data_IF_391474032022
#
_entry.id   IF_391474032022
#
_cell.length_a   1.000
_cell.length_b   1.000
_cell.length_c   1.000
_cell.angle_alpha   90.00
_cell.angle_beta   90.00
_cell.angle_gamma   90.00
#
_symmetry.space_group_name_H-M   'P 1'
#
loop_
_entity.id
_entity.type
_entity.pdbx_description
1 polymer ?
#
# COMPACT_ATOMS: atom_id res chain seq x y z
N UNK A 1 27.05 -33.61 -21.13
CA UNK A 1 27.92 -33.41 -20.02
C UNK A 1 27.54 -32.01 -19.73
N UNK A 2 27.33 -31.69 -18.47
CA UNK A 2 27.23 -30.08 -18.37
C UNK A 2 28.75 -30.03 -17.62
N UNK A 3 28.87 -28.61 -17.74
CA UNK A 3 30.12 -27.76 -17.59
C UNK A 3 31.02 -28.35 -16.21
N UNK A 4 29.86 -28.41 -15.13
CA UNK A 4 30.34 -28.73 -13.86
C UNK A 4 30.81 -30.31 -13.37
N UNK A 5 30.64 -30.95 -14.66
CA UNK A 5 30.83 -32.58 -14.66
C UNK A 5 31.72 -33.10 -15.68
N UNK A 6 32.07 -32.09 -16.38
CA UNK A 6 33.10 -32.82 -17.24
C UNK A 6 34.60 -32.69 -16.93
N UNK A 7 35.22 -33.63 -17.59
CA UNK A 7 36.88 -33.81 -17.26
C UNK A 7 37.45 -32.40 -17.72
N UNK A 8 37.30 -31.20 -18.11
CA UNK A 8 38.27 -30.38 -18.26
C UNK A 8 38.84 -29.54 -16.93
N UNK A 9 39.74 -28.89 -17.19
CA UNK A 9 40.69 -28.71 -15.95
C UNK A 9 39.58 -27.28 -15.43
N UNK A 10 39.88 -27.64 -14.09
CA UNK A 10 38.84 -26.55 -12.94
C UNK A 10 38.94 -24.78 -13.65
N UNK A 11 40.34 -24.55 -14.05
CA UNK A 11 40.13 -23.12 -14.48
C UNK A 11 39.19 -23.25 -15.87
N UNK A 12 39.36 -24.04 -16.92
CA UNK A 12 38.42 -23.56 -17.85
C UNK A 12 37.19 -23.98 -17.72
N UNK A 13 36.36 -24.84 -16.71
CA UNK A 13 35.23 -24.73 -16.25
C UNK A 13 35.15 -23.32 -15.10
N UNK A 14 35.75 -23.05 -14.91
CA UNK A 14 35.69 -21.81 -14.10
C UNK A 14 35.13 -20.23 -15.22
N UNK A 15 36.01 -20.48 -16.00
CA UNK A 15 35.70 -19.59 -17.29
C UNK A 15 34.82 -19.70 -18.08
N UNK A 16 34.16 -20.62 -18.64
CA UNK A 16 32.73 -21.01 -18.96
C UNK A 16 31.83 -21.03 -18.37
N UNK A 17 31.72 -21.15 -17.00
CA UNK A 17 30.56 -20.98 -16.11
C UNK A 17 30.21 -19.76 -15.83
N UNK A 18 31.32 -18.99 -15.79
CA UNK A 18 30.98 -17.26 -15.75
C UNK A 18 30.90 -17.24 -16.78
N UNK A 19 31.13 -17.50 -18.04
CA UNK A 19 30.64 -16.61 -19.06
C UNK A 19 29.00 -16.90 -18.97
N UNK A 20 28.55 -18.28 -18.42
CA UNK A 20 27.30 -18.20 -18.73
C UNK A 20 26.61 -17.37 -17.66
N UNK A 21 27.16 -17.33 -16.39
CA UNK A 21 26.70 -16.33 -15.64
C UNK A 21 26.35 -14.88 -16.03
N UNK A 22 27.32 -14.53 -16.57
CA UNK A 22 27.03 -13.03 -17.81
C UNK A 22 25.73 -13.07 -18.20
N UNK A 23 26.02 -14.29 -19.16
CA UNK A 23 24.68 -14.61 -20.15
C UNK A 23 22.66 -14.58 -19.08
N UNK A 24 23.18 -14.87 -18.15
CA UNK A 24 22.36 -15.38 -17.10
C UNK A 24 22.11 -13.91 -15.99
N UNK A 25 22.48 -12.95 -16.13
CA UNK A 25 22.85 -11.30 -15.64
C UNK A 25 21.79 -10.61 -16.79
N UNK A 26 22.28 -10.83 -17.82
CA UNK A 26 21.42 -10.21 -18.89
C UNK A 26 20.07 -10.38 -19.14
N UNK A 27 19.88 -11.89 -18.76
CA UNK A 27 18.72 -11.85 -19.28
C UNK A 27 17.93 -11.68 -18.12
N UNK A 28 18.06 -11.21 -16.80
CA UNK A 28 17.44 -11.21 -15.89
C UNK A 28 17.18 -9.92 -15.84
N UNK A 29 18.16 -8.88 -16.11
CA UNK A 29 18.02 -7.48 -16.79
C UNK A 29 16.62 -7.31 -17.36
N UNK A 30 16.81 -7.71 -18.44
CA UNK A 30 15.82 -8.03 -19.45
C UNK A 30 14.29 -8.44 -19.20
N UNK A 31 14.26 -9.38 -18.08
CA UNK A 31 13.23 -9.95 -17.64
C UNK A 31 12.84 -8.65 -16.46
N UNK A 32 13.73 -8.02 -16.05
CA UNK A 32 13.50 -7.07 -14.67
C UNK A 32 12.89 -5.85 -15.73
N UNK A 33 13.73 -5.62 -17.05
CA UNK A 33 12.82 -4.53 -17.57
C UNK A 33 11.60 -4.81 -18.54
N UNK A 34 11.54 -5.62 -18.72
CA UNK A 34 9.50 -6.36 -19.15
C UNK A 34 8.77 -6.18 -17.88
N UNK A 35 9.03 -6.41 -16.72
CA UNK A 35 8.66 -6.34 -15.79
C UNK A 35 8.10 -5.17 -15.26
N UNK A 36 9.26 -4.39 -15.11
CA UNK A 36 8.85 -2.80 -14.66
C UNK A 36 7.73 -2.19 -15.72
N UNK A 37 8.09 -2.38 -17.25
CA UNK A 37 7.03 -1.70 -18.68
C UNK A 37 5.67 -2.56 -18.23
N UNK A 38 5.65 -3.44 -18.05
CA UNK A 38 4.02 -4.49 -17.39
C UNK A 38 3.35 -3.76 -16.46
N UNK A 39 4.20 -3.36 -15.17
CA UNK A 39 3.79 -2.74 -14.31
C UNK A 39 3.38 -1.53 -14.38
N UNK A 40 4.24 -0.60 -14.83
CA UNK A 40 4.04 0.47 -14.98
C UNK A 40 2.39 0.82 -16.17
N UNK A 41 2.39 0.19 -16.92
CA UNK A 41 1.33 0.49 -17.62
C UNK A 41 -0.08 -0.93 -17.02
N UNK A 42 0.06 -1.23 -15.92
CA UNK A 42 -0.61 -2.09 -14.97
C UNK A 42 -1.43 -2.62 -15.48
N UNK A 43 -0.64 -3.92 -16.12
CA UNK A 43 -0.97 -5.18 -17.06
C UNK A 43 -0.37 -6.40 -15.95
N UNK A 44 0.10 -5.76 -15.13
CA UNK A 44 0.22 -6.92 -13.69
C UNK A 44 0.24 -5.89 -12.70
N UNK A 45 -0.14 -6.35 -11.36
CA UNK A 45 -0.30 -5.72 -9.78
C UNK A 45 0.92 -6.03 -9.08
N UNK A 46 1.58 -4.98 -8.45
CA UNK A 46 2.53 -5.16 -7.85
C UNK A 46 3.00 -6.50 -6.72
N UNK A 47 1.69 -7.00 -6.55
CA UNK A 47 1.48 -8.48 -5.65
C UNK A 47 1.72 -9.59 -6.49
N UNK A 48 1.71 -9.26 -7.95
CA UNK A 48 2.61 -10.15 -8.89
C UNK A 48 3.66 -10.29 -9.65
N UNK A 49 4.17 -8.94 -9.62
CA UNK A 49 5.38 -8.16 -9.78
C UNK A 49 6.28 -9.37 -8.67
N UNK A 50 5.74 -8.84 -7.36
CA UNK A 50 6.58 -9.05 -6.03
C UNK A 50 6.95 -10.56 -6.60
N UNK A 51 5.84 -11.37 -6.34
CA UNK A 51 5.95 -13.04 -6.98
C UNK A 51 6.45 -13.65 -7.73
N UNK A 52 6.81 -12.66 -8.93
CA UNK A 52 8.16 -12.67 -9.84
C UNK A 52 9.20 -12.78 -9.54
N UNK A 53 9.37 -11.52 -9.07
CA UNK A 53 10.63 -11.19 -8.61
C UNK A 53 10.88 -12.16 -7.36
N UNK A 54 10.62 -12.74 -6.37
CA UNK A 54 10.40 -13.68 -5.31
C UNK A 54 11.41 -15.12 -6.04
N UNK A 55 10.48 -15.81 -7.30
CA UNK A 55 11.00 -16.63 -7.67
C UNK A 55 12.42 -16.68 -8.41
N UNK A 56 12.28 -15.18 -9.18
CA UNK A 56 13.94 -14.88 -9.83
C UNK A 56 15.30 -15.32 -8.67
N UNK A 57 14.85 -14.49 -7.39
CA UNK A 57 15.67 -14.87 -6.30
C UNK A 57 16.20 -16.01 -5.96
N UNK A 58 15.24 -16.93 -6.00
CA UNK A 58 14.83 -18.63 -5.40
C UNK A 58 15.85 -19.25 -6.78
N UNK A 59 15.60 -18.92 -7.79
CA UNK A 59 16.51 -19.71 -8.84
C UNK A 59 17.49 -18.77 -9.08
N UNK A 60 18.46 -18.08 -9.32
CA UNK A 60 19.31 -16.99 -9.35
C UNK A 60 20.71 -17.39 -8.20
N UNK A 61 19.68 -17.55 -7.23
CA UNK A 61 20.19 -17.91 -5.80
C UNK A 61 20.64 -19.32 -5.59
N UNK A 62 20.25 -20.18 -5.84
CA UNK A 62 20.21 -21.71 -6.11
C UNK A 62 21.25 -21.87 -7.43
N UNK A 63 21.39 -21.13 -8.32
CA UNK A 63 22.10 -21.60 -9.54
C UNK A 63 23.56 -21.21 -8.67
N UNK A 64 23.52 -19.76 -8.54
CA UNK A 64 24.86 -19.26 -7.52
C UNK A 64 25.13 -20.13 -6.61
N UNK A 65 24.54 -20.94 -6.07
CA UNK A 65 25.43 -21.56 -4.66
C UNK A 65 25.46 -22.94 -4.90
N UNK A 66 24.90 -23.55 -6.40
CA UNK A 66 24.87 -24.65 -7.00
C UNK A 66 26.80 -24.64 -7.89
N UNK A 67 26.83 -23.36 -8.27
CA UNK A 67 27.77 -23.40 -9.26
C UNK A 67 28.49 -22.05 -9.37
N UNK A 68 28.44 -21.41 -8.56
CA UNK A 68 28.86 -19.94 -8.17
C UNK A 68 30.40 -19.62 -7.25
N UNK A 69 31.05 -20.78 -6.81
CA UNK A 69 32.12 -21.34 -6.66
C UNK A 69 33.62 -20.01 -7.35
N UNK A 70 32.88 -19.68 -8.39
CA UNK A 70 33.90 -18.95 -9.29
C UNK A 70 34.32 -17.46 -9.53
N UNK A 71 33.40 -16.68 -8.41
CA UNK A 71 33.24 -15.11 -8.71
C UNK A 71 32.48 -14.69 -7.71
N UNK A 72 32.42 -13.49 -7.00
CA UNK A 72 30.87 -13.10 -5.89
C UNK A 72 30.02 -12.33 -7.28
N UNK A 73 29.62 -13.18 -7.90
CA UNK A 73 27.93 -12.78 -8.58
C UNK A 73 27.13 -12.56 -8.13
N UNK A 74 26.71 -13.40 -7.12
CA UNK A 74 25.51 -12.73 -6.16
C UNK A 74 24.95 -11.44 -5.45
N UNK A 75 25.58 -10.41 -5.43
CA UNK A 75 25.62 -8.95 -5.09
C UNK A 75 24.21 -8.33 -6.29
N UNK A 76 25.14 -8.54 -7.53
CA UNK A 76 24.41 -7.73 -8.56
C UNK A 76 22.88 -8.20 -8.85
N UNK A 77 22.92 -9.29 -8.96
CA UNK A 77 21.21 -9.85 -8.94
C UNK A 77 20.36 -9.31 -7.98
N UNK A 78 20.83 -9.33 -6.63
CA UNK A 78 19.83 -9.15 -5.26
C UNK A 78 19.95 -7.50 -5.60
N UNK A 79 20.83 -6.77 -6.26
CA UNK A 79 20.61 -5.20 -5.97
C UNK A 79 19.79 -4.54 -7.36
N UNK A 80 19.58 -5.12 -8.62
CA UNK A 80 18.98 -5.39 -9.59
C UNK A 80 17.61 -5.38 -9.15
N UNK A 81 17.02 -6.16 -8.52
CA UNK A 81 15.99 -6.49 -7.82
C UNK A 81 15.36 -6.15 -6.79
N UNK A 82 16.35 -5.56 -5.98
CA UNK A 82 15.99 -4.70 -4.32
C UNK A 82 15.78 -2.97 -5.57
N UNK A 83 16.54 -2.37 -6.55
CA UNK A 83 15.87 -1.23 -7.16
C UNK A 83 14.96 -1.08 -7.74
N UNK A 84 14.52 -1.77 -8.34
CA UNK A 84 13.38 -2.11 -9.11
C UNK A 84 11.96 -2.40 -8.29
N UNK A 85 12.14 -3.30 -7.11
CA UNK A 85 11.44 -3.90 -5.86
C UNK A 85 10.54 -2.62 -5.00
N UNK A 86 11.37 -2.16 -4.56
CA UNK A 86 11.55 -1.36 -2.97
C UNK A 86 10.83 -0.13 -3.41
N UNK A 87 10.97 0.79 -4.86
CA UNK A 87 10.40 2.25 -4.99
C UNK A 87 9.02 1.41 -5.53
N UNK A 88 8.43 0.38 -5.78
CA UNK A 88 7.21 -0.07 -6.59
C UNK A 88 6.38 -0.11 -5.25
N UNK A 89 6.74 -0.80 -4.59
CA UNK A 89 6.21 -0.91 -3.60
C UNK A 89 5.63 0.02 -2.41
N UNK A 90 6.90 1.23 -2.08
CA UNK A 90 6.94 2.46 -1.62
C UNK A 90 6.37 3.33 -2.20
N UNK A 91 5.76 3.54 -3.64
CA UNK A 91 4.72 3.87 -4.42
C UNK A 91 3.65 3.84 -3.76
N UNK A 92 3.15 2.33 -3.66
CA UNK A 92 1.73 1.63 -3.79
C UNK A 92 1.27 2.15 -2.34
N UNK A 93 2.30 1.68 -1.28
CA UNK A 93 2.06 1.96 0.16
C UNK A 93 1.45 3.71 0.32
N UNK A 94 2.11 4.17 -0.20
CA UNK A 94 1.93 5.96 -0.28
C UNK A 94 0.60 6.01 -0.64
N UNK A 95 0.39 5.69 -1.94
CA UNK A 95 -1.07 5.61 -2.52
C UNK A 95 -1.96 5.42 -2.20
N UNK A 96 -2.12 4.15 -1.44
CA UNK A 96 -2.73 3.63 -0.50
C UNK A 96 -3.19 4.40 0.92
N UNK A 97 -1.78 4.58 1.76
CA UNK A 97 -2.02 5.44 2.28
C UNK A 97 -2.99 6.62 2.74
N UNK A 98 -2.56 7.80 1.12
CA UNK A 98 -3.52 8.71 1.39
C UNK A 98 -4.88 8.55 0.27
N UNK A 99 -5.32 7.50 -0.04
CA UNK A 99 -6.54 7.04 -0.20
C UNK A 99 -7.11 6.33 0.85
N UNK A 100 -6.73 6.02 1.91
CA UNK A 100 -7.60 5.93 3.04
C UNK A 100 -7.83 7.04 3.90
N UNK A 101 -6.48 7.92 3.85
CA UNK A 101 -6.53 9.31 4.82
C UNK A 101 -7.72 10.22 4.23
N UNK A 102 -7.87 10.74 2.93
CA UNK A 102 -8.69 10.99 2.35
C UNK A 102 -10.20 10.73 2.48
N UNK A 103 -10.35 9.67 2.97
CA UNK A 103 -11.28 8.59 3.00
C UNK A 103 -12.10 8.86 4.28
N UNK A 104 -11.09 8.61 5.32
CA UNK A 104 -11.46 8.99 6.76
C UNK A 104 -11.31 10.05 6.80
N UNK A 105 -10.83 11.37 6.02
CA UNK A 105 -10.82 12.92 6.80
C UNK A 105 -12.36 13.24 5.77
N UNK A 106 -12.36 12.72 4.94
CA UNK A 106 -13.98 12.86 4.26
C UNK A 106 -15.36 12.62 5.38
N UNK A 107 -14.92 11.50 5.97
CA UNK A 107 -16.20 10.84 6.72
C UNK A 107 -16.27 11.55 8.18
N UNK A 108 -15.13 11.97 8.51
CA UNK A 108 -14.77 12.62 10.23
C UNK A 108 -15.29 14.10 9.91
N UNK A 109 -15.16 15.28 8.36
CA UNK A 109 -15.71 16.18 8.16
C UNK A 109 -16.69 16.03 7.66
N UNK A 110 -17.28 15.10 7.46
CA UNK A 110 -19.08 15.18 7.49
C UNK A 110 -19.49 15.06 8.86
N UNK A 111 -19.00 14.31 9.40
CA UNK A 111 -19.40 13.83 11.38
C UNK A 111 -19.49 15.72 11.66
N UNK A 112 -18.10 16.01 12.04
CA UNK A 112 -18.03 17.53 12.73
C UNK A 112 -19.34 18.13 11.92
N UNK A 113 -19.42 18.29 10.79
CA UNK A 113 -20.53 19.55 10.05
C UNK A 113 -21.99 19.26 10.20
N UNK A 114 -22.03 17.66 10.37
CA UNK A 114 -23.35 17.50 10.74
C UNK A 114 -23.20 18.26 12.79
N UNK A 115 -22.45 17.56 13.11
CA UNK A 115 -22.74 18.34 14.86
C UNK A 115 -22.93 19.46 14.60
N UNK A 116 -22.04 20.41 13.93
CA UNK A 116 -21.92 21.91 14.27
C UNK A 116 -23.64 22.28 13.40
N UNK A 117 -23.89 21.86 12.47
CA UNK A 117 -25.43 22.15 12.30
C UNK A 117 -26.07 21.70 12.70
N UNK A 118 -26.08 20.38 13.96
CA UNK A 118 -27.85 20.64 15.09
C UNK A 118 -27.43 21.62 15.72
N UNK A 119 -25.74 21.71 16.56
CA UNK A 119 -25.64 22.96 17.35
C UNK A 119 -26.04 24.21 16.85
N UNK A 120 -25.66 25.14 15.78
CA UNK A 120 -26.11 25.73 14.92
C UNK A 120 -27.53 26.12 15.23
N UNK A 121 -28.56 24.82 14.47
CA UNK A 121 -29.95 24.77 14.84
C UNK A 121 -30.36 24.68 15.84
N UNK A 122 -30.15 24.47 17.05
CA UNK A 122 -30.41 24.56 18.49
C UNK A 122 -30.22 25.86 18.98
N UNK A 123 -29.17 26.66 18.38
CA UNK A 123 -29.00 27.91 18.72
C UNK A 123 -29.66 29.00 18.54
N UNK A 124 -30.33 28.43 17.09
CA UNK A 124 -30.69 29.59 16.35
C UNK A 124 -32.68 29.95 16.34
N UNK A 125 -32.81 28.28 17.03
CA UNK A 125 -34.12 28.10 17.63
C UNK A 125 -34.50 28.54 19.00
N UNK A 126 -33.85 28.45 20.05
CA UNK A 126 -33.87 27.97 21.49
C UNK A 126 -32.81 29.34 22.25
N UNK A 127 -32.00 30.42 21.09
CA UNK A 127 -30.90 31.11 21.56
C UNK A 127 -30.06 30.95 22.60
N UNK A 128 -30.35 29.11 23.07
CA UNK A 128 -28.72 28.44 23.87
C UNK A 128 -28.81 27.29 23.49
N UNK A 129 -27.68 26.91 24.14
CA UNK A 129 -26.91 25.31 23.35
C UNK A 129 -26.56 25.25 25.34
N UNK A 130 -27.03 24.28 25.68
CA UNK A 130 -26.53 23.91 26.86
C UNK A 130 -25.29 22.98 26.39
N UNK A 131 -24.49 22.87 27.75
CA UNK A 131 -22.91 22.58 27.57
C UNK A 131 -23.04 20.83 27.27
N UNK A 132 -23.67 20.39 28.41
CA UNK A 132 -23.95 19.15 28.43
C UNK A 132 -24.57 18.14 26.68
N UNK A 133 -25.68 18.99 26.65
CA UNK A 133 -25.96 18.65 25.05
C UNK A 133 -25.33 18.50 23.83
N UNK A 134 -24.24 20.05 24.07
CA UNK A 134 -23.13 20.02 22.83
C UNK A 134 -21.93 18.89 22.97
N UNK A 135 -22.17 18.32 24.74
CA UNK A 135 -21.12 17.15 24.88
C UNK A 135 -21.71 15.47 24.20
N UNK A 136 -22.84 15.64 24.29
CA UNK A 136 -23.44 14.53 24.20
C UNK A 136 -23.44 14.24 22.70
N UNK A 137 -23.43 15.99 21.72
CA UNK A 137 -23.74 15.57 19.80
C UNK A 137 -22.37 15.78 19.69
N UNK A 138 -21.29 15.91 20.43
CA UNK A 138 -19.79 16.00 20.21
C UNK A 138 -19.65 14.39 19.81
N UNK A 139 -19.83 13.48 20.83
CA UNK A 139 -19.38 12.13 21.09
C UNK A 139 -20.43 11.19 20.10
N UNK A 140 -21.18 11.74 19.22
CA UNK A 140 -21.91 10.88 18.22
C UNK A 140 -21.27 11.04 16.89
N UNK A 141 -20.77 9.41 16.72
CA UNK A 141 -20.43 9.49 15.17
C UNK A 141 -20.66 8.93 14.18
N UNK A 142 -21.69 8.70 14.35
CA UNK A 142 -23.15 8.23 13.32
C UNK A 142 -23.90 9.38 12.26
N UNK A 143 -23.37 9.46 11.01
CA UNK A 143 -23.94 10.52 10.50
C UNK A 143 -25.19 10.81 10.27
N UNK A 144 -25.46 9.67 10.21
CA UNK A 144 -27.08 9.47 9.79
C UNK A 144 -28.17 9.35 11.00
N UNK A 145 -27.54 9.26 11.88
CA UNK A 145 -27.88 9.40 13.54
C UNK A 145 -28.14 11.08 13.53
N UNK A 146 -26.83 11.65 13.57
CA UNK A 146 -26.69 13.42 13.11
C UNK A 146 -27.59 13.73 12.29
N UNK A 147 -27.99 13.32 11.55
CA UNK A 147 -28.79 13.57 10.52
C UNK A 147 -30.36 13.73 10.71
N UNK A 148 -30.97 12.51 10.93
CA UNK A 148 -32.29 12.48 11.72
C UNK A 148 -32.21 13.75 13.09
N UNK A 149 -31.31 13.66 14.01
CA UNK A 149 -31.52 14.68 15.00
C UNK A 149 -31.40 15.87 14.79
N UNK A 150 -30.61 16.36 13.75
CA UNK A 150 -30.90 17.58 12.79
C UNK A 150 -32.05 17.93 12.29
N UNK A 151 -32.73 16.91 11.96
CA UNK A 151 -34.80 16.79 11.02
C UNK A 151 -35.43 17.50 12.75
N UNK A 152 -34.96 16.14 13.47
CA UNK A 152 -35.79 16.86 14.74
C UNK A 152 -35.54 17.96 15.66
N UNK A 153 -34.49 18.28 15.92
CA UNK A 153 -34.27 19.55 16.44
C UNK A 153 -34.69 20.91 15.57
N UNK A 154 -35.20 20.38 14.38
CA UNK A 154 -35.89 21.56 13.76
C UNK A 154 -37.46 21.32 13.51
N UNK A 155 -37.70 20.27 14.01
CA UNK A 155 -39.38 20.19 14.58
C UNK A 155 -39.68 20.19 15.64
N UNK A 156 -39.01 20.33 16.78
CA UNK A 156 -38.91 20.36 18.08
C UNK A 156 -39.98 21.91 18.91
N UNK A 157 -40.37 21.57 19.71
CA UNK A 157 -41.00 22.76 20.32
C UNK A 157 -40.27 23.46 21.60
N UNK A 158 -39.83 22.47 21.85
CA UNK A 158 -38.69 22.76 23.37
C UNK A 158 -37.42 21.80 23.04
N UNK A 159 -36.13 22.63 24.09
CA UNK A 159 -34.89 21.80 24.24
C UNK A 159 -34.96 20.40 24.77
N UNK A 160 -36.08 20.35 25.73
CA UNK A 160 -35.98 19.07 26.14
C UNK A 160 -36.62 18.08 25.61
N UNK A 161 -37.23 18.34 24.69
CA UNK A 161 -37.35 17.32 23.66
C UNK A 161 -36.24 16.65 22.62
N UNK A 162 -35.64 17.48 22.51
CA UNK A 162 -34.03 17.30 21.71
C UNK A 162 -33.51 16.14 22.15
N UNK A 163 -33.56 16.49 23.69
CA UNK A 163 -32.77 15.93 25.04
C UNK A 163 -32.85 14.08 24.96
N UNK A 164 -34.12 14.43 24.35
CA UNK A 164 -34.61 13.16 24.10
C UNK A 164 -34.08 12.07 23.52
N UNK A 165 -33.36 12.98 22.16
CA UNK A 165 -32.42 12.37 21.27
C UNK A 165 -31.19 11.78 21.05
N UNK A 166 -30.67 12.47 22.10
CA UNK A 166 -29.51 12.47 22.27
C UNK A 166 -29.03 11.58 23.17
#
# INVERSE_FOLDING_TARGET
MSIYESNRPEEEKAQLINEEFKKLIDTVNEVLNILNKLHDRKEIFTGDLKRILDVLVNITGYLYSKYGEYRKIDEEVTIMIKTLYDPAIKEEGIKEGIKKGIKKGRIEGRIKKAQENILNAIKARFDTVPDDLKNKILKIKDEAKLDEILVAVIKSNSIDEVYKMV
#
